data_IF_143915416525
#
_entry.id   IF_143915416525
#
_cell.length_a   1.000
_cell.length_b   1.000
_cell.length_c   1.000
_cell.angle_alpha   90.00
_cell.angle_beta   90.00
_cell.angle_gamma   90.00
#
_symmetry.space_group_name_H-M   'P 1'
#
loop_
_entity.id
_entity.type
_entity.pdbx_description
1 polymer ?
#
# COMPACT_ATOMS: atom_id res chain seq x y z
N UNK A 1 -6.94 30.50 18.43
CA UNK A 1 -6.43 30.35 16.61
C UNK A 1 -5.86 29.06 16.95
N UNK A 2 -4.86 28.84 17.83
CA UNK A 2 -4.02 27.41 18.08
C UNK A 2 -4.70 26.40 18.17
N UNK A 3 -6.02 26.36 18.60
CA UNK A 3 -6.86 25.63 18.97
C UNK A 3 -7.40 24.60 17.89
N UNK A 4 -7.86 25.56 16.82
CA UNK A 4 -8.13 24.72 15.65
C UNK A 4 -7.41 24.29 14.62
N UNK A 5 -5.83 25.26 14.69
CA UNK A 5 -4.35 24.10 14.42
C UNK A 5 -4.15 23.32 14.53
N UNK A 6 -4.19 22.91 16.25
CA UNK A 6 -3.63 21.26 16.91
C UNK A 6 -4.54 20.62 16.57
N UNK A 7 -6.07 21.06 16.38
CA UNK A 7 -6.71 19.56 16.05
C UNK A 7 -6.51 19.21 14.49
N UNK A 8 -6.69 20.24 13.62
CA UNK A 8 -5.84 20.17 12.35
C UNK A 8 -4.94 19.57 12.05
N UNK A 9 -3.86 19.49 13.00
CA UNK A 9 -2.56 19.08 12.46
C UNK A 9 -2.76 17.49 13.08
N UNK A 10 -3.05 17.19 14.50
CA UNK A 10 -3.66 15.76 15.16
C UNK A 10 -4.84 14.97 14.17
N UNK A 11 -5.37 15.43 14.09
CA UNK A 11 -6.79 15.04 13.13
C UNK A 11 -6.27 14.35 11.46
N UNK A 12 -5.82 15.82 11.36
CA UNK A 12 -5.00 15.57 9.69
C UNK A 12 -4.01 14.18 9.84
N UNK A 13 -3.07 14.40 11.08
CA UNK A 13 -2.29 13.24 10.77
C UNK A 13 -2.51 11.63 11.37
N UNK A 14 -3.71 12.27 12.20
CA UNK A 14 -4.05 10.48 12.19
C UNK A 14 -4.96 9.84 11.03
N UNK A 15 -5.52 10.79 10.33
CA UNK A 15 -6.02 10.78 9.21
C UNK A 15 -5.29 9.87 8.10
N UNK A 16 -4.31 10.71 8.08
CA UNK A 16 -2.72 9.98 7.19
C UNK A 16 -2.68 8.66 7.58
N UNK A 17 -2.34 8.34 8.52
CA UNK A 17 -1.97 6.89 9.25
C UNK A 17 -2.81 5.85 8.85
N UNK A 18 -4.38 6.34 9.12
CA UNK A 18 -5.35 5.49 8.79
C UNK A 18 -5.41 5.18 7.28
N UNK A 19 -5.31 6.02 6.13
CA UNK A 19 -5.45 6.00 4.77
C UNK A 19 -4.75 5.33 3.90
N UNK A 20 -3.63 5.35 5.19
CA UNK A 20 -1.80 5.12 4.51
C UNK A 20 -2.30 3.49 4.57
N UNK A 21 -2.70 3.25 6.07
CA UNK A 21 -3.08 1.54 6.53
C UNK A 21 -3.84 1.16 5.89
N UNK A 22 -4.92 1.58 5.20
CA UNK A 22 -6.07 1.00 4.89
C UNK A 22 -5.48 0.84 3.07
N UNK A 23 -4.47 1.26 2.64
CA UNK A 23 -4.08 1.36 1.28
C UNK A 23 -2.98 0.13 1.21
N UNK A 24 -2.43 -0.05 2.19
CA UNK A 24 -1.76 -1.40 2.49
C UNK A 24 -2.60 -2.93 2.57
N UNK A 25 -3.67 -2.56 3.30
CA UNK A 25 -4.78 -3.96 3.17
C UNK A 25 -5.69 -4.02 2.21
N UNK A 26 -5.69 -3.08 1.63
CA UNK A 26 -6.65 -3.22 0.29
C UNK A 26 -5.40 -3.90 -0.94
N UNK A 27 -4.33 -3.21 -1.02
CA UNK A 27 -3.11 -4.03 -2.19
C UNK A 27 -3.24 -5.05 -1.93
N UNK A 28 -3.05 -5.89 -0.17
CA UNK A 28 -2.82 -7.05 0.12
C UNK A 28 -3.59 -7.82 -0.08
N UNK A 29 -4.96 -7.67 0.05
CA UNK A 29 -6.07 -8.46 -0.65
C UNK A 29 -6.43 -8.18 -1.98
N UNK A 30 -5.81 -7.56 -3.02
CA UNK A 30 -5.85 -7.37 -4.51
C UNK A 30 -4.73 -8.68 -4.83
N UNK A 31 -3.60 -8.25 -4.25
CA UNK A 31 -2.31 -9.62 -4.38
C UNK A 31 -3.33 -10.56 -4.37
N UNK A 32 -3.47 -10.70 -2.78
CA UNK A 32 -3.73 -12.63 -2.19
C UNK A 32 -4.96 -13.14 -3.84
N UNK A 33 -5.96 -12.00 -4.20
CA UNK A 33 -6.77 -12.52 -4.80
C UNK A 33 -6.63 -12.55 -6.55
N UNK A 34 -5.41 -12.27 -6.58
CA UNK A 34 -4.69 -12.42 -8.04
C UNK A 34 -4.02 -13.74 -8.32
N UNK A 35 -3.32 -13.99 -6.98
CA UNK A 35 -2.93 -15.11 -6.87
C UNK A 35 -3.57 -16.18 -6.39
N UNK A 36 -4.33 -16.30 -6.23
CA UNK A 36 -5.73 -17.43 -6.15
C UNK A 36 -5.89 -17.84 -7.25
N UNK A 37 -6.08 -16.61 -8.09
CA UNK A 37 -6.55 -16.92 -9.70
C UNK A 37 -5.76 -17.50 -10.17
N UNK A 38 -4.27 -17.24 -10.24
CA UNK A 38 -3.03 -17.30 -11.22
C UNK A 38 -2.27 -19.10 -10.36
N UNK A 39 -2.66 -18.69 -9.13
CA UNK A 39 -2.19 -20.11 -8.73
C UNK A 39 -0.63 -20.49 -7.97
N UNK A 40 -0.23 -18.86 -8.31
CA UNK A 40 0.86 -18.99 -8.17
C UNK A 40 1.45 -17.50 -7.13
N UNK A 41 2.66 -17.49 -6.27
CA UNK A 41 3.10 -16.31 -5.64
C UNK A 41 3.39 -15.09 -6.69
N UNK A 42 2.69 -14.03 -6.31
CA UNK A 42 2.74 -13.00 -7.59
C UNK A 42 3.43 -11.89 -6.51
N UNK A 43 3.21 -11.29 -5.33
CA UNK A 43 3.88 -10.53 -4.72
C UNK A 43 5.12 -10.41 -4.97
N UNK A 44 6.09 -10.74 -5.85
CA UNK A 44 7.24 -10.08 -6.09
C UNK A 44 6.73 -9.59 -7.51
N UNK A 45 5.98 -9.45 -8.47
CA UNK A 45 5.71 -9.80 -9.45
C UNK A 45 4.29 -8.19 -10.12
N UNK A 46 3.41 -8.62 -9.54
CA UNK A 46 2.26 -7.09 -8.65
C UNK A 46 2.57 -6.22 -7.73
N UNK A 47 3.71 -6.46 -6.92
CA UNK A 47 3.50 -5.61 -6.19
C UNK A 47 4.15 -4.36 -6.48
N UNK A 48 3.55 -2.79 -6.00
CA UNK A 48 4.32 -1.70 -6.72
C UNK A 48 6.06 -1.24 -5.49
N UNK A 49 5.66 -2.57 -4.89
CA UNK A 49 6.92 -1.97 -3.75
C UNK A 49 8.18 -2.39 -3.55
N UNK A 50 8.48 -3.54 -4.66
CA UNK A 50 9.18 -4.63 -4.73
C UNK A 50 9.58 -3.96 -6.07
N UNK A 51 8.70 -3.29 -6.87
CA UNK A 51 9.21 -3.45 -8.53
C UNK A 51 8.88 -5.02 -9.50
N UNK A 52 7.99 -4.55 -10.80
CA UNK A 52 7.80 -5.71 -11.10
C UNK A 52 9.58 -6.36 -11.17
N UNK A 53 9.93 -7.70 -10.65
CA UNK A 53 11.26 -8.13 -10.53
C UNK A 53 12.19 -8.51 -11.85
N UNK A 54 10.98 -7.92 -12.72
CA UNK A 54 11.32 -8.62 -14.47
C UNK A 54 11.97 -7.34 -15.24
N UNK A 55 12.10 -5.99 -14.53
CA UNK A 55 13.41 -5.39 -15.23
C UNK A 55 14.63 -5.85 -14.89
N UNK A 56 15.44 -6.36 -13.52
CA UNK A 56 16.23 -6.59 -13.12
C UNK A 56 17.64 -7.61 -13.25
N UNK A 57 16.97 -8.65 -14.09
CA UNK A 57 17.74 -9.95 -14.42
C UNK A 57 18.27 -9.73 -16.32
N UNK A 58 17.94 -8.99 -16.94
CA UNK A 58 18.10 -8.86 -18.62
C UNK A 58 19.22 -7.39 -19.06
N UNK A 59 20.49 -7.74 -17.77
CA UNK A 59 21.98 -7.80 -17.78
C UNK A 59 22.93 -8.69 -18.03
#
# INVERSE_FOLDING_TARGET
MEDAVFWIMIGGGLLSLIAWGWYYAALGKRISKEEEKAGRDLTYEINPFTGSSRGAMDG
#
